data_IF_230087114335
#
_entry.id   IF_230087114335
#
_cell.length_a   1.000
_cell.length_b   1.000
_cell.length_c   1.000
_cell.angle_alpha   90.00
_cell.angle_beta   90.00
_cell.angle_gamma   90.00
#
_symmetry.space_group_name_H-M   'P 1'
#
loop_
_entity.id
_entity.type
_entity.pdbx_description
1 polymer ?
#
# COMPACT_ATOMS: atom_id res chain seq x y z
N UNK A 1 27.43 57.67 -72.70
CA UNK A 1 27.24 56.31 -73.09
C UNK A 1 28.46 55.03 -72.55
N UNK A 2 28.40 54.06 -71.60
CA UNK A 2 29.25 53.21 -71.24
C UNK A 2 29.09 52.28 -70.53
N UNK A 3 29.69 51.21 -71.01
CA UNK A 3 30.06 49.78 -69.84
C UNK A 3 30.94 49.33 -70.59
N UNK A 4 31.91 49.19 -69.23
CA UNK A 4 33.78 49.10 -69.31
C UNK A 4 33.79 48.02 -69.26
N UNK A 5 35.26 47.58 -69.28
CA UNK A 5 36.63 47.07 -69.37
C UNK A 5 37.71 46.50 -68.40
N UNK A 6 37.90 45.40 -68.15
CA UNK A 6 39.36 45.34 -67.14
C UNK A 6 39.18 45.28 -65.98
N UNK A 7 39.89 44.35 -65.55
CA UNK A 7 41.31 44.31 -64.45
C UNK A 7 40.83 43.61 -62.88
N UNK A 8 41.71 42.36 -62.94
CA UNK A 8 42.98 41.89 -62.48
C UNK A 8 43.39 42.29 -61.18
N UNK A 9 43.57 40.90 -60.57
CA UNK A 9 44.90 40.59 -59.43
C UNK A 9 45.12 41.24 -58.17
N UNK A 10 44.84 40.40 -57.11
CA UNK A 10 46.17 40.46 -55.80
C UNK A 10 45.53 40.80 -54.48
N UNK A 11 45.90 40.06 -53.22
CA UNK A 11 46.34 40.19 -52.12
C UNK A 11 45.05 40.14 -51.23
N UNK A 12 45.37 38.97 -50.19
CA UNK A 12 45.65 38.17 -48.94
C UNK A 12 45.27 39.29 -47.71
N UNK A 13 44.19 38.96 -46.99
CA UNK A 13 44.10 39.03 -46.03
C UNK A 13 43.97 37.58 -44.80
N UNK A 14 44.88 37.41 -44.03
CA UNK A 14 44.81 36.26 -42.77
C UNK A 14 43.81 36.90 -41.70
N UNK A 15 42.70 35.86 -41.44
CA UNK A 15 41.95 35.23 -40.31
C UNK A 15 42.24 33.91 -39.44
N UNK A 16 43.10 34.07 -38.74
CA UNK A 16 42.93 32.76 -38.13
C UNK A 16 41.61 32.36 -37.36
N UNK A 17 40.90 31.39 -37.43
CA UNK A 17 40.48 30.89 -36.16
C UNK A 17 40.41 29.29 -36.59
N UNK A 18 41.28 28.38 -35.39
CA UNK A 18 41.11 26.69 -35.79
C UNK A 18 39.80 26.15 -35.65
N UNK A 19 39.38 25.52 -36.34
CA UNK A 19 38.02 23.74 -35.96
C UNK A 19 39.39 22.95 -36.71
N UNK A 20 39.24 21.78 -35.47
CA UNK A 20 40.04 20.84 -35.52
C UNK A 20 39.33 19.76 -36.28
N UNK A 21 39.84 18.69 -36.71
CA UNK A 21 39.14 17.72 -37.56
C UNK A 21 39.25 16.25 -36.99
N UNK A 22 38.25 16.30 -36.76
CA UNK A 22 37.74 14.78 -35.84
C UNK A 22 37.97 14.05 -37.08
N UNK A 23 38.73 12.65 -37.23
CA UNK A 23 39.47 11.99 -38.02
C UNK A 23 38.68 10.32 -36.98
N UNK A 24 38.02 9.57 -38.01
CA UNK A 24 37.58 8.09 -37.86
C UNK A 24 38.23 7.20 -36.58
N UNK A 25 37.57 6.85 -35.90
CA UNK A 25 37.78 5.94 -34.76
C UNK A 25 36.95 4.76 -35.48
N UNK A 26 37.04 3.66 -35.08
CA UNK A 26 36.25 2.25 -35.66
C UNK A 26 34.44 2.24 -35.04
N UNK A 27 33.94 1.59 -36.34
CA UNK A 27 33.15 0.59 -35.40
C UNK A 27 33.29 -0.28 -34.55
N UNK A 28 32.44 -0.15 -33.03
CA UNK A 28 32.38 -1.26 -32.14
C UNK A 28 31.27 -2.29 -32.77
N UNK A 29 31.66 -3.95 -32.75
CA UNK A 29 31.14 -4.99 -32.78
C UNK A 29 29.98 -5.18 -32.00
N UNK A 30 29.21 -4.70 -31.03
CA UNK A 30 28.19 -4.83 -30.48
C UNK A 30 26.94 -4.60 -31.72
N UNK A 31 27.27 -3.69 -32.61
CA UNK A 31 26.01 -3.17 -33.44
C UNK A 31 25.42 -3.98 -34.50
N UNK A 32 25.84 -6.03 -34.56
CA UNK A 32 25.43 -6.98 -35.16
C UNK A 32 24.73 -8.15 -34.73
N UNK A 33 23.80 -7.79 -33.36
CA UNK A 33 23.04 -8.64 -32.72
C UNK A 33 21.81 -7.80 -32.90
N UNK A 34 21.61 -7.17 -33.00
CA UNK A 34 20.14 -6.41 -33.00
C UNK A 34 19.01 -6.20 -34.28
N UNK A 35 19.99 -6.88 -35.36
CA UNK A 35 19.46 -6.28 -36.73
C UNK A 35 18.54 -7.93 -37.08
N UNK A 36 17.85 -9.24 -36.66
CA UNK A 36 17.19 -10.09 -36.75
C UNK A 36 15.94 -10.38 -36.73
N UNK A 37 15.76 -9.52 -35.10
CA UNK A 37 14.10 -10.00 -35.20
C UNK A 37 12.61 -8.83 -36.05
N UNK A 38 12.95 -8.03 -36.64
CA UNK A 38 11.96 -8.30 -37.47
C UNK A 38 11.57 -9.34 -38.68
N UNK A 39 10.92 -10.19 -38.07
CA UNK A 39 9.98 -11.07 -38.12
C UNK A 39 8.59 -10.78 -37.60
N UNK A 40 8.21 -10.00 -38.05
CA UNK A 40 6.57 -9.76 -38.12
C UNK A 40 5.44 -11.17 -38.07
N UNK A 41 5.59 -11.81 -36.81
CA UNK A 41 4.52 -12.80 -37.35
C UNK A 41 3.74 -13.67 -35.43
N UNK A 42 2.66 -13.24 -35.20
CA UNK A 42 2.27 -13.32 -33.89
C UNK A 42 1.95 -12.46 -32.68
N UNK A 43 1.62 -11.73 -32.53
CA UNK A 43 1.68 -10.82 -31.50
C UNK A 43 1.78 -11.95 -30.23
N UNK A 44 2.70 -11.78 -29.45
CA UNK A 44 3.24 -12.12 -28.24
C UNK A 44 2.17 -12.38 -27.26
N UNK A 45 2.24 -13.64 -26.94
CA UNK A 45 0.53 -13.63 -26.23
C UNK A 45 1.09 -13.62 -24.38
N UNK A 46 2.11 -12.95 -24.56
CA UNK A 46 2.78 -12.27 -23.31
C UNK A 46 2.30 -10.90 -22.84
N UNK A 47 1.71 -10.98 -21.17
CA UNK A 47 1.63 -10.08 -20.61
C UNK A 47 2.31 -10.17 -18.96
N UNK A 48 2.32 -8.99 -18.54
CA UNK A 48 3.08 -8.51 -16.78
C UNK A 48 1.77 -8.37 -15.98
N UNK A 49 2.24 -8.76 -15.19
CA UNK A 49 1.55 -8.48 -13.79
C UNK A 49 2.28 -8.08 -12.62
N UNK A 50 1.78 -7.01 -11.56
CA UNK A 50 2.63 -6.44 -11.05
C UNK A 50 1.69 -5.98 -10.06
N UNK A 51 2.33 -7.03 -8.44
CA UNK A 51 1.13 -5.99 -7.25
C UNK A 51 2.21 -5.70 -6.06
N UNK A 52 1.41 -4.40 -5.77
CA UNK A 52 1.83 -4.02 -4.62
C UNK A 52 1.09 -3.47 -3.41
N UNK A 53 1.31 -3.98 -2.63
CA UNK A 53 0.64 -3.66 -0.98
C UNK A 53 1.25 -3.69 0.03
N UNK A 54 0.64 -3.32 1.12
CA UNK A 54 0.87 -3.17 2.98
C UNK A 54 0.58 -3.98 3.97
N UNK A 55 1.12 -5.22 4.38
CA UNK A 55 0.44 -5.31 6.10
C UNK A 55 0.88 -4.57 7.04
N UNK A 56 -0.02 -4.15 7.85
CA UNK A 56 0.09 -3.51 9.18
C UNK A 56 0.19 -4.35 10.50
N UNK A 57 1.05 -4.41 11.21
CA UNK A 57 1.06 -4.75 12.57
C UNK A 57 1.69 -4.12 13.33
N UNK A 58 1.12 -4.52 14.80
CA UNK A 58 2.18 -3.69 15.77
C UNK A 58 2.82 -4.59 16.51
N UNK A 59 3.22 -4.27 17.51
CA UNK A 59 4.69 -4.82 17.97
C UNK A 59 4.66 -3.89 19.40
N UNK A 60 4.78 -4.73 20.71
CA UNK A 60 5.43 -3.91 21.76
C UNK A 60 7.25 -3.96 21.86
N UNK A 61 7.63 -3.19 23.09
CA UNK A 61 8.79 -2.57 22.73
C UNK A 61 9.55 -4.07 23.54
N UNK A 62 9.16 -4.99 23.35
CA UNK A 62 9.81 -6.57 23.88
C UNK A 62 9.82 -7.34 22.50
N UNK A 63 9.13 -6.97 21.34
CA UNK A 63 8.84 -7.83 20.31
C UNK A 63 7.51 -8.76 20.36
N UNK A 64 6.78 -8.67 21.08
CA UNK A 64 5.32 -9.20 21.05
C UNK A 64 4.03 -8.60 20.46
N UNK A 65 3.68 -9.12 19.14
CA UNK A 65 3.04 -8.75 18.35
C UNK A 65 1.82 -8.57 18.68
N UNK A 66 0.65 -7.60 18.69
CA UNK A 66 -0.35 -7.08 19.66
C UNK A 66 -1.48 -7.30 18.61
N UNK A 67 -2.73 -8.15 19.27
CA UNK A 67 -3.68 -8.31 18.39
C UNK A 67 -4.44 -6.79 18.56
N UNK A 68 -5.10 -6.78 17.39
CA UNK A 68 -6.00 -5.57 17.15
C UNK A 68 -7.05 -5.43 16.27
N UNK A 69 -7.84 -4.58 16.38
CA UNK A 69 -9.15 -4.29 15.11
C UNK A 69 -8.79 -3.54 13.89
N UNK A 70 -8.66 -4.29 12.55
CA UNK A 70 -8.21 -4.10 11.78
C UNK A 70 -8.93 -3.02 11.45
N UNK A 71 -10.55 -2.81 11.71
CA UNK A 71 -11.49 -1.89 11.30
C UNK A 71 -11.99 -0.89 11.87
N UNK A 72 -11.70 -0.94 12.96
CA UNK A 72 -12.52 0.22 13.77
C UNK A 72 -12.52 1.81 13.61
N UNK A 73 -11.21 1.90 13.53
CA UNK A 73 -10.63 3.14 13.46
C UNK A 73 -10.70 4.37 11.84
N UNK A 74 -10.65 3.28 11.13
CA UNK A 74 -10.41 3.62 9.48
C UNK A 74 -11.56 3.66 8.52
N UNK A 75 -12.57 3.05 8.69
CA UNK A 75 -13.75 2.55 7.92
C UNK A 75 -14.14 3.70 6.99
N UNK A 76 -13.91 5.53 7.32
CA UNK A 76 -13.87 5.87 6.82
C UNK A 76 -13.09 6.71 5.67
N UNK A 77 -11.84 5.86 5.64
CA UNK A 77 -10.63 6.23 4.32
C UNK A 77 -11.25 5.70 3.39
N UNK A 78 -11.62 4.63 2.84
CA UNK A 78 -11.37 4.15 2.05
C UNK A 78 -12.68 4.82 0.90
N UNK A 79 -12.53 4.73 -0.77
CA UNK A 79 -13.56 5.54 -1.43
C UNK A 79 -14.57 4.99 -1.47
N UNK A 80 -16.18 5.15 -1.95
CA UNK A 80 -17.26 4.86 -0.79
C UNK A 80 -17.67 3.70 -2.07
N UNK A 81 -16.80 3.22 -3.26
CA UNK A 81 -17.33 2.74 -4.31
C UNK A 81 -16.31 1.34 -3.86
N UNK A 82 -15.56 1.11 -3.11
CA UNK A 82 -14.98 -0.13 -2.48
C UNK A 82 -16.02 -0.62 -2.01
N UNK A 83 -16.56 -2.05 -2.67
CA UNK A 83 -17.11 -2.82 -1.80
C UNK A 83 -16.87 -3.82 -0.74
N UNK A 84 -17.25 -4.32 0.46
CA UNK A 84 -17.38 -4.49 1.69
C UNK A 84 -17.59 -6.24 1.27
N UNK A 85 -17.30 -7.30 2.16
CA UNK A 85 -18.41 -8.29 1.61
C UNK A 85 -19.77 -8.10 2.28
N UNK A 86 -20.51 -7.16 3.58
CA UNK A 86 -21.60 -7.15 3.81
C UNK A 86 -22.61 -6.10 2.99
N UNK A 87 -22.20 -5.13 2.24
CA UNK A 87 -22.51 -4.67 0.90
C UNK A 87 -22.84 -5.87 -0.18
N UNK A 88 -21.79 -6.26 -0.20
CA UNK A 88 -21.70 -7.74 -1.11
C UNK A 88 -22.60 -9.30 -1.43
N UNK A 89 -22.87 -8.72 0.01
CA UNK A 89 -24.56 -9.81 0.06
C UNK A 89 -25.65 -9.92 -0.64
N UNK A 90 -26.18 -10.37 -0.55
CA UNK A 90 -27.44 -10.82 -1.36
C UNK A 90 -28.70 -10.26 -0.15
N UNK A 91 -28.63 -9.57 0.91
CA UNK A 91 -29.18 -9.30 1.97
C UNK A 91 -28.67 -7.71 1.90
N UNK A 92 -28.22 -7.35 1.81
CA UNK A 92 -27.30 -5.60 1.77
C UNK A 92 -27.23 -5.77 3.36
N UNK A 93 -26.61 -6.07 3.88
CA UNK A 93 -25.99 -6.07 5.29
C UNK A 93 -25.41 -4.83 5.32
N UNK A 94 -25.52 -4.36 7.12
CA UNK A 94 -24.87 -3.38 7.76
C UNK A 94 -23.43 -4.25 8.34
N UNK A 95 -22.73 -4.39 7.79
CA UNK A 95 -21.62 -5.64 8.71
C UNK A 95 -20.58 -5.39 9.96
N UNK A 96 -20.07 -4.48 9.45
CA UNK A 96 -18.78 -3.70 9.77
C UNK A 96 -17.57 -3.72 11.34
N UNK A 97 -18.79 -3.88 11.95
CA UNK A 97 -18.16 -3.40 13.43
C UNK A 97 -17.47 -4.50 14.17
N UNK A 98 -17.36 -6.25 13.46
CA UNK A 98 -17.14 -6.87 14.82
C UNK A 98 -16.01 -7.79 13.83
N UNK A 99 -14.56 -7.58 13.36
CA UNK A 99 -13.84 -8.67 13.12
C UNK A 99 -12.92 -8.40 13.93
N UNK A 100 -11.88 -9.46 13.89
CA UNK A 100 -10.53 -9.31 14.80
C UNK A 100 -9.48 -9.82 14.13
N UNK A 101 -8.26 -9.60 13.81
CA UNK A 101 -6.66 -10.12 13.55
C UNK A 101 -5.71 -9.58 14.15
N UNK A 102 -4.19 -10.33 13.17
CA UNK A 102 -3.40 -9.95 14.36
C UNK A 102 -2.65 -9.01 12.99
N UNK A 103 -2.90 -9.09 11.60
CA UNK A 103 -2.59 -8.59 10.58
C UNK A 103 -3.47 -7.91 9.73
N UNK A 104 -3.23 -7.02 9.20
CA UNK A 104 -4.74 -6.25 8.51
C UNK A 104 -3.54 -5.90 7.07
N UNK A 105 -4.41 -6.39 5.88
CA UNK A 105 -3.65 -6.32 4.65
C UNK A 105 -4.33 -4.83 4.06
N UNK A 106 -3.89 -4.12 3.98
CA UNK A 106 -4.29 -2.23 3.85
C UNK A 106 -4.53 -2.55 2.14
N UNK A 107 -3.39 -2.02 1.10
CA UNK A 107 -4.37 -2.10 -0.11
C UNK A 107 -3.34 -3.00 -1.30
N UNK A 108 -3.47 -4.30 -1.47
CA UNK A 108 -2.63 -4.66 -2.37
C UNK A 108 -3.57 -4.00 -3.83
N UNK A 109 -2.92 -3.70 -4.20
CA UNK A 109 -3.40 -3.69 -5.99
C UNK A 109 -2.55 -4.07 -7.14
N UNK A 110 -3.43 -4.91 -7.64
CA UNK A 110 -2.82 -5.84 -8.50
C UNK A 110 -2.82 -4.97 -10.51
N UNK A 111 -1.84 -4.35 -10.65
CA UNK A 111 -1.95 -4.13 -12.23
C UNK A 111 -1.36 -5.55 -12.95
N UNK A 112 -1.90 -4.77 -14.86
CA UNK A 112 -1.98 -5.79 -15.82
C UNK A 112 -0.92 -4.97 -16.96
N UNK A 113 -0.17 -5.34 -17.40
CA UNK A 113 0.48 -4.57 -18.78
C UNK A 113 0.47 -5.60 -20.07
N UNK A 114 -0.11 -4.78 -21.27
CA UNK A 114 -0.60 -5.85 -22.38
C UNK A 114 -0.49 -4.68 -23.13
N UNK A 115 -0.26 -5.03 -24.34
CA UNK A 115 -0.13 -4.18 -25.62
C UNK A 115 -1.67 -5.04 -26.44
N UNK A 116 -2.63 -5.56 -26.07
CA UNK A 116 -3.80 -5.92 -26.72
C UNK A 116 -4.24 -5.67 -25.69
N UNK A 117 -5.67 -5.72 -25.95
CA UNK A 117 -6.90 -5.95 -25.65
C UNK A 117 -7.25 -7.65 -25.55
N UNK A 118 -7.31 -8.47 -23.82
CA UNK A 118 -7.17 -9.09 -23.74
C UNK A 118 -8.41 -9.86 -22.92
N UNK A 119 -8.68 -11.03 -22.69
CA UNK A 119 -9.66 -11.15 -21.36
C UNK A 119 -8.49 -12.15 -20.59
N UNK A 120 -8.59 -12.10 -19.17
CA UNK A 120 -7.72 -12.75 -18.34
C UNK A 120 -9.53 -13.71 -17.12
N UNK A 121 -8.84 -14.60 -16.46
CA UNK A 121 -9.20 -15.10 -15.32
C UNK A 121 -8.58 -15.12 -14.17
N UNK A 122 -8.87 -14.41 -13.15
CA UNK A 122 -8.05 -13.47 -11.87
C UNK A 122 -8.82 -14.39 -10.43
N UNK A 123 -7.90 -14.90 -9.78
CA UNK A 123 -8.38 -15.01 -8.37
C UNK A 123 -7.63 -14.87 -7.07
N UNK A 124 -7.87 -14.73 -5.73
CA UNK A 124 -6.85 -14.64 -5.03
C UNK A 124 -7.28 -15.35 -3.78
N UNK A 125 -6.56 -16.08 -3.31
CA UNK A 125 -6.82 -16.94 -2.17
C UNK A 125 -6.32 -15.84 -1.16
N UNK A 126 -6.47 -16.54 0.12
CA UNK A 126 -6.28 -15.82 1.67
C UNK A 126 -5.90 -16.71 2.70
N UNK A 127 -5.58 -18.28 2.29
CA UNK A 127 -5.67 -19.23 3.29
C UNK A 127 -5.34 -18.98 4.60
N UNK A 128 -4.67 -18.21 5.30
CA UNK A 128 -4.63 -17.93 6.76
C UNK A 128 -5.56 -16.78 6.87
N UNK A 129 -6.42 -15.86 6.08
CA UNK A 129 -7.13 -14.92 6.42
C UNK A 129 -8.30 -15.11 5.85
N UNK A 130 -9.19 -13.68 6.05
CA UNK A 130 -10.42 -13.32 5.03
C UNK A 130 -10.10 -12.02 4.26
N UNK A 131 -10.17 -12.02 3.06
CA UNK A 131 -10.72 -11.27 2.58
C UNK A 131 -12.02 -10.40 2.68
N UNK A 132 -12.07 -9.12 2.99
CA UNK A 132 -13.45 -8.38 3.35
C UNK A 132 -13.59 -7.18 2.58
N UNK A 133 -12.66 -6.55 1.69
CA UNK A 133 -13.33 -5.24 0.94
C UNK A 133 -12.61 -6.01 -0.41
N UNK A 134 -13.10 -5.32 -1.88
CA UNK A 134 -12.57 -5.39 -3.09
C UNK A 134 -13.31 -4.40 -4.12
N UNK A 135 -12.37 -3.93 -5.55
CA UNK A 135 -12.95 -3.25 -5.95
C UNK A 135 -12.41 -4.01 -7.60
N UNK A 136 -12.65 -4.17 -8.63
CA UNK A 136 -14.10 -4.21 -9.35
C UNK A 136 -15.02 -5.39 -8.54
N UNK A 137 -16.34 -5.52 -8.46
CA UNK A 137 -17.78 -6.52 -7.70
C UNK A 137 -16.90 -7.98 -8.65
N UNK A 138 -16.92 -9.27 -7.27
CA UNK A 138 -15.77 -10.10 -7.74
C UNK A 138 -17.20 -11.55 -8.27
N UNK A 139 -16.82 -12.28 -9.33
CA UNK A 139 -17.98 -13.14 -9.62
C UNK A 139 -18.26 -13.76 -8.69
N UNK A 140 -17.12 -14.69 -7.70
CA UNK A 140 -17.57 -15.34 -6.27
C UNK A 140 -16.71 -14.99 -5.09
N UNK A 141 -17.22 -14.76 -3.76
CA UNK A 141 -16.44 -14.63 -2.71
C UNK A 141 -16.67 -15.59 -1.59
N UNK A 142 -15.58 -16.30 -1.13
CA UNK A 142 -15.67 -16.81 -0.34
C UNK A 142 -15.02 -17.18 1.02
N UNK A 143 -15.20 -17.79 2.15
CA UNK A 143 -16.60 -17.91 2.28
C UNK A 143 -17.68 -16.99 1.95
N UNK A 144 -19.04 -17.59 1.74
CA UNK A 144 -19.94 -16.73 1.74
C UNK A 144 -20.49 -16.10 2.82
N UNK A 145 -21.03 -14.84 2.82
CA UNK A 145 -21.84 -14.32 4.05
C UNK A 145 -22.87 -15.54 4.63
N UNK A 146 -22.14 -15.20 6.23
CA UNK A 146 -22.98 -16.12 7.17
C UNK A 146 -23.89 -14.80 8.02
N UNK A 147 -25.24 -14.83 7.97
CA UNK A 147 -25.90 -13.74 8.65
C UNK A 147 -25.86 -14.12 10.38
N UNK A 148 -25.95 -15.25 10.43
CA UNK A 148 -25.51 -15.68 12.03
C UNK A 148 -24.66 -15.33 12.32
N UNK A 149 -23.12 -15.73 11.84
CA UNK A 149 -22.07 -14.87 12.33
C UNK A 149 -21.67 -13.59 12.33
N UNK A 150 -22.05 -12.82 11.38
CA UNK A 150 -22.55 -11.27 11.38
C UNK A 150 -22.91 -10.54 12.66
N UNK A 151 -24.83 -10.97 13.18
CA UNK A 151 -25.21 -10.83 14.16
C UNK A 151 -24.57 -11.25 15.29
N UNK A 152 -24.27 -12.38 15.29
CA UNK A 152 -23.25 -13.52 16.40
C UNK A 152 -21.88 -12.98 16.55
N UNK A 153 -21.12 -14.23 16.57
CA UNK A 153 -18.95 -14.13 17.08
C UNK A 153 -18.59 -13.72 16.54
N UNK A 154 -18.66 -12.64 14.82
CA UNK A 154 -18.04 -12.16 14.06
C UNK A 154 -17.49 -13.31 12.79
N UNK A 155 -17.34 -12.88 11.60
CA UNK A 155 -16.69 -13.93 10.93
C UNK A 155 -15.48 -14.86 11.13
N UNK A 156 -15.54 -16.26 10.28
CA UNK A 156 -14.27 -16.69 10.85
C UNK A 156 -13.03 -16.78 10.12
N UNK A 157 -12.01 -16.02 10.65
CA UNK A 157 -10.27 -16.14 9.34
C UNK A 157 -10.02 -17.65 8.79
N UNK A 158 -9.77 -17.29 7.78
CA UNK A 158 -9.49 -18.18 7.16
C UNK A 158 -9.90 -18.77 5.95
N UNK A 159 -9.00 -19.18 4.91
CA UNK A 159 -9.86 -19.92 3.63
C UNK A 159 -10.47 -19.56 3.12
N UNK A 160 -10.39 -18.16 2.56
CA UNK A 160 -10.87 -17.13 2.10
C UNK A 160 -10.42 -16.90 0.45
N UNK A 161 -11.13 -16.23 -0.49
CA UNK A 161 -11.25 -16.24 -1.90
C UNK A 161 -11.69 -14.98 -2.54
N UNK A 162 -11.49 -14.28 -3.18
CA UNK A 162 -12.33 -13.95 -4.59
C UNK A 162 -11.73 -13.86 -6.11
N UNK A 163 -12.94 -14.39 -6.59
CA UNK A 163 -12.50 -14.56 -8.07
C UNK A 163 -13.00 -13.55 -8.57
N UNK A 164 -12.68 -12.97 -9.22
CA UNK A 164 -13.32 -12.02 -10.39
C UNK A 164 -13.76 -12.29 -11.53
N UNK A 165 -13.61 -14.05 -11.79
CA UNK A 165 -14.06 -14.77 -13.18
C UNK A 165 -13.01 -13.79 -14.08
N UNK A 166 -13.82 -13.92 -14.94
CA UNK A 166 -12.74 -13.33 -16.82
C UNK A 166 -13.19 -11.53 -16.57
N UNK A 167 -12.18 -11.14 -16.52
CA UNK A 167 -11.74 -9.85 -16.70
C UNK A 167 -11.11 -9.15 -18.04
N UNK A 168 -11.86 -8.15 -18.74
CA UNK A 168 -10.95 -7.49 -19.86
C UNK A 168 -9.82 -6.62 -19.99
N UNK A 169 -8.75 -6.92 -20.22
CA UNK A 169 -7.41 -5.99 -20.18
C UNK A 169 -7.71 -5.38 -21.29
N UNK A 170 -7.37 -3.85 -21.32
CA UNK A 170 -7.85 -2.75 -22.22
C UNK A 170 -6.04 -1.81 -21.96
N UNK A 171 -5.41 -1.85 -23.34
CA UNK A 171 -4.36 -1.04 -22.85
C UNK A 171 -4.95 0.63 -23.57
N UNK A 172 -4.27 1.01 -22.66
CA UNK A 172 -5.03 2.47 -22.70
C UNK A 172 -4.50 3.11 -23.97
N UNK A 173 -3.04 2.55 -24.79
CA UNK A 173 -2.44 2.72 -25.80
C UNK A 173 -3.96 2.47 -27.07
N UNK A 174 -4.43 1.77 -26.59
CA UNK A 174 -5.51 1.67 -27.79
C UNK A 174 -6.90 2.04 -28.07
N UNK A 175 -6.99 2.86 -26.78
CA UNK A 175 -8.25 3.90 -26.19
C UNK A 175 -7.95 5.10 -26.49
N UNK A 176 -6.43 5.56 -27.23
CA UNK A 176 -5.86 6.59 -27.84
C UNK A 176 -6.50 7.30 -29.16
N UNK A 177 -6.97 8.46 -29.19
CA UNK A 177 -8.02 9.10 -30.36
C UNK A 177 -7.20 9.16 -31.34
N UNK A 178 -7.07 8.70 -32.85
CA UNK A 178 -5.98 9.61 -33.76
C UNK A 178 -6.19 10.71 -33.64
N UNK A 179 -5.33 11.56 -33.26
CA UNK A 179 -5.42 12.78 -33.17
C UNK A 179 -3.87 13.40 -33.67
N UNK A 180 -3.85 14.78 -34.34
CA UNK A 180 -2.50 15.09 -34.80
C UNK A 180 -1.78 16.15 -34.21
N UNK A 181 -2.36 16.26 -32.88
CA UNK A 181 -1.73 17.00 -31.55
C UNK A 181 -1.17 16.24 -30.69
N UNK A 182 -0.06 15.72 -30.47
CA UNK A 182 0.10 15.00 -29.50
C UNK A 182 -0.73 15.39 -27.77
N UNK A 183 -0.50 16.70 -27.43
CA UNK A 183 -0.75 17.25 -26.12
C UNK A 183 -2.46 17.23 -25.93
N UNK A 184 -2.98 17.32 -26.94
CA UNK A 184 -4.21 17.30 -27.03
C UNK A 184 -5.20 16.04 -26.88
N UNK A 185 -4.65 14.98 -28.20
CA UNK A 185 -4.27 13.20 -27.41
C UNK A 185 -3.96 12.94 -26.48
N UNK A 186 -3.13 13.41 -25.95
CA UNK A 186 -2.76 13.26 -24.36
C UNK A 186 -3.68 13.79 -23.50
N UNK A 187 -4.66 15.04 -22.98
CA UNK A 187 -5.70 15.45 -23.01
C UNK A 187 -6.75 14.55 -23.06
N UNK A 188 -7.27 13.84 -24.45
CA UNK A 188 -8.59 13.32 -24.24
C UNK A 188 -8.40 11.84 -23.84
N UNK A 189 -7.11 11.44 -24.08
CA UNK A 189 -7.22 10.02 -23.36
C UNK A 189 -7.18 10.21 -21.68
N UNK A 190 -6.80 11.03 -21.30
CA UNK A 190 -6.73 11.48 -19.69
C UNK A 190 -8.38 11.83 -19.25
N UNK A 191 -9.12 12.51 -20.19
CA UNK A 191 -10.28 12.75 -19.94
C UNK A 191 -11.44 11.57 -20.18
N UNK A 192 -10.69 10.07 -21.30
CA UNK A 192 -11.66 9.26 -21.54
C UNK A 192 -11.51 8.62 -20.16
N UNK A 193 -10.18 7.99 -19.81
CA UNK A 193 -9.67 7.03 -19.07
C UNK A 193 -10.63 7.88 -17.64
N UNK A 194 -10.07 8.70 -17.17
CA UNK A 194 -10.56 9.34 -16.22
C UNK A 194 -12.65 9.51 -15.69
N UNK A 195 -13.64 9.51 -16.72
CA UNK A 195 -14.54 9.47 -17.23
C UNK A 195 -15.22 8.12 -17.07
N UNK A 196 -14.27 6.95 -17.22
CA UNK A 196 -14.39 5.30 -17.43
C UNK A 196 -14.58 4.72 -15.95
N UNK A 197 -13.22 5.58 -15.06
CA UNK A 197 -12.63 5.16 -13.96
C UNK A 197 -14.57 5.06 -12.70
N UNK A 198 -14.32 4.93 -11.64
CA UNK A 198 -15.31 5.35 -10.21
C UNK A 198 -14.60 6.78 -9.49
N UNK A 199 -15.46 7.02 -9.44
CA UNK A 199 -15.14 8.16 -8.39
C UNK A 199 -15.98 8.41 -7.10
N UNK A 200 -15.63 8.69 -6.12
CA UNK A 200 -16.13 8.73 -4.92
C UNK A 200 -15.67 9.61 -3.74
N UNK A 201 -16.08 9.55 -2.76
CA UNK A 201 -15.92 10.36 -1.42
C UNK A 201 -14.63 9.73 -0.78
N UNK A 202 -13.64 10.56 -0.31
CA UNK A 202 -12.36 9.63 0.29
C UNK A 202 -11.34 9.08 -0.54
N UNK A 203 -11.49 9.49 -1.99
CA UNK A 203 -10.54 8.79 -2.93
C UNK A 203 -9.51 9.58 -3.04
N UNK A 204 -8.93 10.59 -2.34
CA UNK A 204 -8.28 11.23 -2.95
C UNK A 204 -6.34 10.51 -3.20
N UNK A 205 -6.27 9.92 -1.78
CA UNK A 205 -5.47 9.42 -1.97
C UNK A 205 -5.07 7.98 -2.18
N UNK A 206 -6.21 7.07 -2.47
CA UNK A 206 -6.02 6.01 -3.55
C UNK A 206 -5.78 6.43 -4.99
N UNK A 207 -6.31 7.32 -5.26
CA UNK A 207 -6.44 7.94 -7.22
C UNK A 207 -4.97 7.89 -7.16
N UNK A 208 -3.97 7.94 -6.30
CA UNK A 208 -2.47 8.52 -6.67
C UNK A 208 -1.71 6.65 -6.95
N UNK A 209 -2.90 5.74 -6.82
CA UNK A 209 -2.15 4.30 -7.44
C UNK A 209 -2.52 4.24 -9.10
N UNK A 210 -3.66 4.88 -9.15
CA UNK A 210 -3.43 5.35 -10.83
C UNK A 210 -2.86 6.12 -11.43
N UNK A 211 -1.54 6.43 -11.00
CA UNK A 211 -0.71 7.31 -11.78
C UNK A 211 0.68 6.22 -12.64
N UNK A 212 0.04 5.14 -13.06
CA UNK A 212 0.86 4.53 -13.93
C UNK A 212 0.22 4.06 -15.13
N UNK A 213 1.60 2.81 -16.02
CA UNK A 213 1.15 2.56 -17.57
C UNK A 213 0.50 1.83 -17.51
N UNK A 214 -0.59 1.37 -16.33
CA UNK A 214 -1.37 0.03 -16.32
C UNK A 214 -2.46 -0.24 -17.59
N UNK A 215 -2.84 -1.43 -18.17
CA UNK A 215 -3.85 -1.69 -18.76
C UNK A 215 -5.38 -0.88 -17.88
N UNK A 216 -6.53 -0.56 -18.48
CA UNK A 216 -7.55 -0.90 -17.99
C UNK A 216 -7.93 -1.93 -17.12
N UNK A 217 -8.80 -2.70 -16.72
CA UNK A 217 -9.38 -3.76 -15.94
C UNK A 217 -10.98 -3.11 -15.96
N UNK A 218 -11.38 -4.27 -16.81
CA UNK A 218 -12.88 -4.22 -16.95
C UNK A 218 -13.42 -5.34 -16.63
N UNK A 219 -14.73 -5.16 -15.50
CA UNK A 219 -15.41 -5.87 -15.20
C UNK A 219 -16.91 -5.98 -15.83
N UNK A 220 -17.28 -7.27 -16.93
CA UNK A 220 -18.31 -6.80 -17.46
C UNK A 220 -19.64 -7.10 -16.84
N UNK A 221 -20.72 -5.76 -17.41
CA UNK A 221 -21.92 -5.71 -16.74
C UNK A 221 -22.48 -5.99 -15.48
N UNK A 222 -22.95 -7.29 -15.11
CA UNK A 222 -23.48 -7.48 -14.12
C UNK A 222 -22.98 -9.09 -13.66
N UNK A 223 -22.05 -8.56 -12.48
CA UNK A 223 -21.87 -9.66 -11.13
C UNK A 223 -22.59 -9.83 -9.84
N UNK A 224 -23.24 -10.39 -9.32
CA UNK A 224 -24.45 -10.96 -8.53
C UNK A 224 -25.58 -9.75 -8.63
N UNK A 225 -25.30 -9.09 -7.51
CA UNK A 225 -26.77 -8.20 -7.21
C UNK A 225 -26.05 -6.91 -7.76
N UNK A 226 -24.65 -6.41 -8.14
CA UNK A 226 -24.48 -5.56 -8.87
C UNK A 226 -24.28 -5.14 -10.67
N UNK A 227 -24.82 -4.16 -11.03
CA UNK A 227 -25.42 -3.98 -12.76
C UNK A 227 -24.78 -2.68 -12.87
N UNK A 228 -23.81 -2.80 -13.73
CA UNK A 228 -23.59 -1.75 -14.95
C UNK A 228 -23.88 -2.21 -16.46
N UNK A 229 -24.73 -1.22 -17.00
CA UNK A 229 -24.79 -1.49 -18.81
C UNK A 229 -23.51 -1.08 -19.49
N UNK A 230 -22.20 -0.29 -18.32
CA UNK A 230 -21.09 -0.48 -18.74
C UNK A 230 -20.35 -1.21 -18.67
N UNK A 231 -20.54 -1.91 -17.32
CA UNK A 231 -19.54 -2.69 -16.72
C UNK A 231 -18.65 -1.75 -15.51
N UNK A 232 -17.72 -2.46 -14.97
CA UNK A 232 -16.94 -1.52 -13.78
C UNK A 232 -15.64 -1.62 -14.56
N UNK A 233 -14.92 -0.67 -14.67
CA UNK A 233 -13.71 -0.03 -15.00
C UNK A 233 -12.41 0.27 -13.41
N UNK A 234 -11.22 -0.76 -13.66
CA UNK A 234 -10.41 0.09 -12.66
C UNK A 234 -8.76 0.63 -13.31
N UNK A 235 -7.94 0.75 -13.02
CA UNK A 235 -6.15 0.64 -13.23
C UNK A 235 -6.13 -0.88 -12.93
N UNK A 236 -6.42 -0.93 -11.57
CA UNK A 236 -5.83 -2.24 -11.05
C UNK A 236 -7.04 -3.32 -10.35
N UNK A 237 -6.82 -4.17 -10.19
CA UNK A 237 -7.63 -4.75 -9.21
C UNK A 237 -7.16 -4.48 -7.76
N UNK A 238 -8.20 -4.09 -7.27
CA UNK A 238 -7.92 -4.04 -5.30
C UNK A 238 -8.48 -5.24 -4.49
N UNK A 239 -7.72 -5.33 -3.38
CA UNK A 239 -8.47 -6.37 -2.17
C UNK A 239 -7.71 -5.81 -0.92
N UNK A 240 -8.60 -5.87 0.26
CA UNK A 240 -8.07 -5.95 1.72
C UNK A 240 -8.44 -7.55 2.29
N UNK A 241 -8.05 -7.45 3.67
CA UNK A 241 -8.56 -8.53 4.20
C UNK A 241 -7.73 -8.48 5.32
N UNK A 242 -8.00 -9.51 6.17
CA UNK A 242 -7.48 -9.57 7.46
C UNK A 242 -6.91 -11.33 7.72
N UNK A 243 -5.70 -11.66 8.54
CA UNK A 243 -4.85 -12.43 8.66
C UNK A 243 -4.35 -12.80 10.11
N UNK A 244 -4.23 -13.91 9.90
CA UNK A 244 -3.79 -14.71 11.69
C UNK A 244 -2.32 -15.39 11.91
N UNK A 245 -1.30 -14.93 10.76
CA UNK A 245 -0.10 -15.21 10.65
C UNK A 245 0.90 -14.04 11.02
N UNK A 246 2.09 -14.63 11.31
CA UNK A 246 3.54 -13.74 11.58
C UNK A 246 3.68 -13.69 10.05
N UNK A 247 4.53 -12.40 9.91
CA UNK A 247 5.71 -12.02 9.21
C UNK A 247 6.79 -12.15 9.36
N UNK A 248 7.85 -11.97 8.82
CA UNK A 248 9.03 -12.65 9.45
C UNK A 248 10.19 -11.33 9.79
N UNK A 249 9.62 -10.39 10.03
CA UNK A 249 10.25 -9.46 11.16
C UNK A 249 9.84 -9.12 12.17
N UNK A 250 10.44 -9.29 13.54
CA UNK A 250 9.99 -8.87 14.52
C UNK A 250 10.86 -7.72 15.29
N UNK A 251 10.12 -6.91 15.89
CA UNK A 251 11.34 -5.91 16.54
C UNK A 251 11.55 -5.66 17.78
N UNK A 252 12.65 -5.39 18.69
CA UNK A 252 12.56 -5.28 19.96
C UNK A 252 13.92 -4.32 20.25
N UNK A 253 12.95 -3.60 21.54
CA UNK A 253 14.27 -2.25 22.06
C UNK A 253 14.88 -3.09 22.97
N UNK A 254 16.94 -3.01 22.83
CA UNK A 254 17.56 -3.42 23.86
C UNK A 254 18.63 -2.02 23.90
N UNK A 255 18.89 -2.16 25.20
CA UNK A 255 19.74 -0.67 25.43
C UNK A 255 19.17 1.07 24.50
N UNK A 256 18.34 1.24 24.92
CA UNK A 256 17.43 2.45 23.70
C UNK A 256 17.56 1.99 22.22
N UNK A 257 17.88 1.07 22.25
CA UNK A 257 18.33 0.97 20.09
C UNK A 257 17.31 -0.25 19.93
N UNK A 258 16.59 -0.53 18.78
CA UNK A 258 15.67 -1.06 17.83
C UNK A 258 16.40 -2.24 17.22
N UNK A 259 16.42 -3.41 17.73
CA UNK A 259 17.01 -4.67 17.12
C UNK A 259 15.83 -4.94 16.82
N UNK A 260 16.17 -5.63 15.07
CA UNK A 260 15.30 -6.51 13.90
C UNK A 260 15.52 -6.94 14.35
N UNK A 261 14.80 -8.67 13.95
CA UNK A 261 15.35 -10.08 13.96
C UNK A 261 14.58 -10.43 12.62
N UNK A 262 14.98 -11.14 11.69
CA UNK A 262 14.62 -11.74 10.61
C UNK A 262 14.35 -13.37 11.18
N UNK A 263 13.01 -13.82 11.45
CA UNK A 263 12.48 -15.09 11.91
C UNK A 263 11.61 -15.73 10.66
N UNK A 264 12.25 -15.31 9.22
CA UNK A 264 11.78 -16.13 8.31
C UNK A 264 13.12 -17.10 7.86
N UNK A 265 12.60 -17.43 6.63
CA UNK A 265 14.15 -18.25 6.12
C UNK A 265 14.43 -17.63 4.87
N UNK A 266 14.00 -16.36 4.54
CA UNK A 266 14.37 -16.02 3.26
C UNK A 266 15.06 -14.49 3.62
N UNK A 267 16.06 -13.67 3.58
CA UNK A 267 16.84 -12.66 3.66
C UNK A 267 15.30 -11.57 3.20
N UNK A 268 15.89 -10.39 3.92
CA UNK A 268 14.72 -9.18 3.90
C UNK A 268 15.69 -8.13 3.24
N UNK A 269 15.21 -7.37 1.52
CA UNK A 269 16.24 -7.14 1.05
C UNK A 269 16.13 -5.69 1.65
N UNK A 270 15.22 -5.23 2.60
CA UNK A 270 15.15 -3.45 2.82
C UNK A 270 14.65 -3.16 3.82
N UNK A 271 15.15 -2.75 4.80
CA UNK A 271 14.04 -2.22 5.84
C UNK A 271 14.61 -0.77 6.10
N UNK A 272 13.54 -0.28 6.65
CA UNK A 272 13.37 1.47 6.97
C UNK A 272 13.13 2.01 8.30
N UNK A 273 13.79 1.96 9.25
CA UNK A 273 13.19 3.10 10.23
C UNK A 273 13.12 4.18 10.41
N UNK A 274 11.53 4.22 11.15
CA UNK A 274 10.87 5.67 11.50
C UNK A 274 10.64 6.25 12.19
N UNK A 275 10.80 7.35 13.00
CA UNK A 275 10.21 7.57 14.40
C UNK A 275 9.88 9.29 13.66
N UNK A 276 8.90 8.98 13.69
CA UNK A 276 8.07 10.62 13.84
C UNK A 276 7.87 11.02 15.00
N UNK A 277 8.17 12.32 15.48
CA UNK A 277 8.03 12.83 16.94
C UNK A 277 7.70 14.72 16.68
N UNK A 278 6.49 15.18 16.77
CA UNK A 278 6.04 16.40 16.23
C UNK A 278 6.28 16.25 15.20
N UNK A 279 7.15 17.66 14.72
CA UNK A 279 7.61 17.30 12.87
C UNK A 279 8.86 17.12 13.02
N UNK A 280 9.57 16.53 13.74
CA UNK A 280 10.72 15.78 13.38
C UNK A 280 10.37 14.58 12.71
N UNK A 281 11.28 13.87 11.45
CA UNK A 281 11.39 12.62 11.09
C UNK A 281 13.13 12.18 11.12
N UNK A 282 13.08 10.94 11.93
CA UNK A 282 14.43 10.52 12.10
C UNK A 282 14.15 9.27 11.16
N UNK A 283 15.22 8.64 10.59
CA UNK A 283 15.19 7.67 10.15
C UNK A 283 16.71 6.80 9.71
N UNK A 284 16.10 5.54 9.52
CA UNK A 284 17.75 4.68 9.21
C UNK A 284 17.15 3.20 8.10
N UNK A 285 18.15 2.83 7.36
CA UNK A 285 18.25 1.96 6.27
C UNK A 285 18.32 1.12 6.96
N UNK A 286 18.42 -0.26 6.97
CA UNK A 286 19.21 -1.29 6.11
C UNK A 286 18.97 -2.08 5.05
N UNK A 287 20.06 -2.36 4.44
CA UNK A 287 20.01 -2.95 2.98
C UNK A 287 19.75 -4.47 2.64
N UNK A 288 20.05 -5.59 3.75
CA UNK A 288 19.62 -6.53 4.07
C UNK A 288 19.64 -7.25 5.43
N UNK A 289 18.75 -7.94 5.73
CA UNK A 289 18.86 -8.34 7.37
C UNK A 289 18.79 -10.23 6.66
N UNK A 290 19.53 -10.74 6.39
CA UNK A 290 19.38 -12.42 6.11
C UNK A 290 18.56 -13.36 7.22
N UNK A 291 18.20 -14.67 6.32
CA UNK A 291 17.59 -15.40 7.42
C UNK A 291 18.09 -15.92 9.05
N UNK A 292 17.15 -15.88 10.11
CA UNK A 292 17.89 -15.86 11.27
C UNK A 292 18.56 -14.91 11.69
N UNK A 293 18.90 -13.84 11.29
CA UNK A 293 19.82 -12.67 11.44
C UNK A 293 19.26 -11.37 12.60
N UNK A 294 19.72 -11.09 13.68
CA UNK A 294 19.26 -9.38 14.17
C UNK A 294 20.62 -8.60 13.69
N UNK A 295 19.85 -7.60 13.54
CA UNK A 295 20.56 -6.44 13.33
C UNK A 295 20.24 -5.36 13.66
N UNK A 296 20.85 -4.05 14.01
CA UNK A 296 20.39 -3.00 15.14
C UNK A 296 20.25 -1.98 14.11
N UNK A 297 19.35 -1.12 14.04
CA UNK A 297 19.39 0.04 12.93
C UNK A 297 20.33 1.27 13.83
N UNK A 298 21.55 1.56 13.48
CA UNK A 298 22.53 2.03 13.77
C UNK A 298 22.67 3.81 13.40
N UNK A 299 22.75 4.94 14.18
CA UNK A 299 22.61 5.95 13.77
C UNK A 299 21.50 6.22 12.87
N UNK A 300 20.15 6.58 13.30
CA UNK A 300 19.29 7.50 13.16
C UNK A 300 19.94 8.80 12.76
N UNK A 301 18.71 9.24 11.53
CA UNK A 301 18.90 10.46 11.09
C UNK A 301 17.83 11.60 11.11
N UNK A 302 18.48 12.59 11.02
CA UNK A 302 17.11 13.25 11.04
C UNK A 302 16.88 13.67 9.59
N UNK A 303 15.70 13.44 8.67
CA UNK A 303 15.51 13.71 7.30
C UNK A 303 14.69 14.42 6.92
N UNK A 304 13.97 14.76 5.89
CA UNK A 304 12.92 15.68 5.40
C UNK A 304 12.23 14.52 4.99
N UNK A 305 10.77 14.68 5.29
CA UNK A 305 9.54 13.79 4.38
C UNK A 305 10.14 13.60 2.73
N UNK A 306 10.72 14.82 2.09
CA UNK A 306 11.44 14.09 0.72
C UNK A 306 12.15 13.13 0.53
N UNK A 307 12.87 13.43 1.14
CA UNK A 307 13.90 12.36 1.38
C UNK A 307 14.07 10.88 1.78
N UNK A 308 12.88 11.07 2.62
CA UNK A 308 12.17 10.06 3.44
C UNK A 308 11.38 8.67 2.19
N UNK A 309 10.53 9.53 1.34
CA UNK A 309 10.57 9.47 0.09
C UNK A 309 10.80 9.06 -0.84
N UNK A 310 11.93 9.50 -1.12
CA UNK A 310 12.62 8.69 -2.06
C UNK A 310 13.63 7.99 -1.87
N UNK A 311 14.14 7.70 -0.47
CA UNK A 311 14.48 6.76 0.13
C UNK A 311 13.97 5.06 -0.08
N UNK A 312 12.83 5.62 0.11
CA UNK A 312 11.26 4.32 0.57
C UNK A 312 11.65 3.73 -0.94
N UNK A 313 10.70 5.13 -1.99
CA UNK A 313 10.76 4.81 -3.66
C UNK A 313 12.04 4.12 -4.13
N UNK A 314 13.34 4.81 -4.12
CA UNK A 314 14.19 3.69 -4.05
C UNK A 314 14.46 2.04 -4.25
N UNK A 315 14.15 1.96 -2.91
CA UNK A 315 13.87 0.19 -2.46
C UNK A 315 12.85 -0.09 -2.89
N UNK A 316 11.63 0.18 -3.13
CA UNK A 316 10.36 0.19 -3.90
C UNK A 316 11.08 -0.65 -5.40
N UNK A 317 11.66 0.40 -6.12
CA UNK A 317 11.97 -0.36 -7.65
C UNK A 317 13.59 -0.73 -7.73
N UNK A 318 14.00 -1.09 -7.00
CA UNK A 318 15.36 -2.60 -6.10
C UNK A 318 14.53 -3.50 -6.15
N UNK A 319 13.36 -3.46 -5.77
CA UNK A 319 12.68 -4.72 -5.85
C UNK A 319 12.14 -5.39 -6.89
N UNK A 320 12.13 -4.39 -8.18
CA UNK A 320 11.80 -4.59 -9.07
C UNK A 320 10.50 -3.90 -9.54
N UNK A 321 9.59 -3.08 -8.84
CA UNK A 321 8.45 -2.01 -8.85
C UNK A 321 9.03 -1.01 -10.05
N UNK A 322 7.93 -0.79 -11.04
CA UNK A 322 8.24 0.06 -11.97
C UNK A 322 8.35 2.01 -11.48
N UNK A 323 9.23 2.24 -11.44
CA UNK A 323 9.54 3.78 -11.11
C UNK A 323 7.93 4.11 -10.90
N UNK A 324 7.28 4.84 -11.82
CA UNK A 324 5.44 5.36 -11.53
C UNK A 324 4.95 4.20 -10.12
N UNK A 325 5.26 2.93 -10.24
CA UNK A 325 4.02 1.82 -9.51
C UNK A 325 4.84 2.61 -7.58
N UNK A 326 6.43 2.66 -7.69
CA UNK A 326 6.74 2.79 -6.68
C UNK A 326 6.51 4.35 -6.07
N UNK A 327 6.47 5.18 -7.34
CA UNK A 327 6.05 6.71 -7.26
C UNK A 327 4.62 6.55 -6.67
N UNK A 328 3.75 6.13 -7.23
CA UNK A 328 2.22 5.75 -7.10
C UNK A 328 2.13 5.29 -5.46
N UNK A 329 2.96 3.78 -5.19
CA UNK A 329 2.97 3.92 -3.94
C UNK A 329 3.14 4.38 -2.86
N UNK A 330 4.09 5.26 -2.47
CA UNK A 330 4.90 5.97 -1.65
C UNK A 330 3.85 7.58 -1.60
N UNK A 331 3.62 7.86 -2.41
CA UNK A 331 2.56 9.02 -2.54
C UNK A 331 0.84 8.27 -2.08
N UNK A 332 0.57 7.29 -2.28
CA UNK A 332 -0.99 6.59 -1.83
C UNK A 332 -0.41 6.60 -0.13
N UNK A 333 1.12 6.31 0.22
CA UNK A 333 0.96 6.20 1.87
C UNK A 333 1.55 6.80 2.44
N UNK A 334 1.80 8.67 1.72
CA UNK A 334 2.59 9.35 2.19
C UNK A 334 2.78 10.02 3.62
N UNK A 335 1.26 10.30 3.68
CA UNK A 335 0.60 11.02 5.35
C UNK A 335 0.46 9.56 6.02
N UNK A 336 -0.04 8.41 5.78
CA UNK A 336 0.18 7.13 7.26
C UNK A 336 1.72 6.86 7.29
N UNK A 337 2.55 6.81 6.45
CA UNK A 337 4.03 6.42 6.46
C UNK A 337 4.64 7.43 7.01
N UNK A 338 4.24 8.70 6.96
CA UNK A 338 6.06 9.45 7.14
C UNK A 338 5.36 10.64 7.77
N UNK A 339 4.49 10.44 8.16
CA UNK A 339 3.52 12.18 9.23
C UNK A 339 2.48 11.88 10.42
N UNK A 340 2.25 10.63 10.26
CA UNK A 340 1.82 9.66 11.77
C UNK A 340 2.73 9.96 12.40
N UNK A 341 2.61 10.31 14.06
CA UNK A 341 3.34 9.99 15.01
C UNK A 341 3.72 9.02 15.76
N UNK A 342 4.74 8.45 16.27
CA UNK A 342 5.37 7.46 16.68
C UNK A 342 6.17 6.65 15.67
N UNK A 343 7.07 5.26 16.12
CA UNK A 343 8.12 4.77 15.11
C UNK A 343 7.32 3.46 14.86
N UNK A 344 7.79 3.26 13.73
CA UNK A 344 7.66 2.24 12.72
C UNK A 344 8.94 2.01 12.01
N UNK A 345 8.47 0.46 11.44
CA UNK A 345 9.44 -0.31 10.43
C UNK A 345 8.73 -0.83 9.20
N UNK A 346 9.46 -0.05 7.75
CA UNK A 346 9.02 -0.54 6.71
C UNK A 346 9.92 -1.43 6.14
N UNK A 347 9.37 -2.78 5.89
CA UNK A 347 10.28 -3.84 5.22
C UNK A 347 9.88 -4.12 4.25
N UNK A 348 10.64 -4.95 3.09
CA UNK A 348 9.90 -5.47 2.10
C UNK A 348 9.80 -6.80 2.16
N UNK A 349 8.70 -7.51 2.24
CA UNK A 349 8.25 -8.59 2.31
C UNK A 349 8.89 -9.74 1.20
N UNK A 350 9.32 -10.74 1.56
CA UNK A 350 9.97 -11.67 0.62
C UNK A 350 9.05 -11.98 -0.26
N UNK A 351 8.92 -11.76 -1.71
CA UNK A 351 7.69 -12.46 -2.60
C UNK A 351 7.28 -13.93 -2.59
N UNK A 352 8.03 -14.85 -2.43
CA UNK A 352 7.57 -16.29 -2.00
C UNK A 352 7.03 -16.75 -0.54
N UNK A 353 6.98 -15.82 0.55
CA UNK A 353 6.28 -15.54 1.60
C UNK A 353 5.01 -14.65 1.28
N UNK A 354 4.65 -13.80 0.37
CA UNK A 354 3.58 -13.02 -0.42
C UNK A 354 2.79 -14.45 -1.36
N UNK A 355 3.79 -14.87 -2.08
CA UNK A 355 3.11 -16.11 -2.68
C UNK A 355 2.11 -17.52 -1.97
N UNK A 356 2.83 -17.63 -0.73
CA UNK A 356 2.53 -18.62 0.18
C UNK A 356 1.41 -17.80 0.92
N UNK A 357 1.26 -16.70 1.53
CA UNK A 357 0.39 -15.96 2.10
C UNK A 357 -1.29 -15.33 1.09
N UNK A 358 -0.84 -15.24 0.11
CA UNK A 358 -1.81 -14.58 -0.69
C UNK A 358 -2.09 -15.25 -1.89
N UNK A 359 -2.12 -16.25 -2.15
CA UNK A 359 -2.05 -17.64 -4.00
C UNK A 359 -2.70 -16.63 -4.76
N UNK A 360 -2.04 -16.21 -5.93
CA UNK A 360 -2.63 -15.30 -6.81
C UNK A 360 -2.73 -16.65 -8.41
N UNK A 361 -3.73 -16.51 -8.84
CA UNK A 361 -4.25 -17.58 -10.14
C UNK A 361 -4.66 -16.73 -11.16
N UNK A 362 -4.05 -16.97 -12.20
CA UNK A 362 -4.42 -15.78 -13.55
C UNK A 362 -4.17 -16.77 -14.77
N UNK A 363 -4.74 -16.98 -15.43
CA UNK A 363 -4.92 -17.94 -16.43
C UNK A 363 -6.02 -16.82 -18.06
N UNK A 364 -4.66 -17.05 -19.30
CA UNK A 364 -3.73 -17.44 -19.33
C UNK A 364 -2.51 -17.36 -18.46
N UNK A 365 -1.63 -18.02 -18.06
CA UNK A 365 -0.52 -17.51 -17.27
C UNK A 365 0.26 -16.27 -17.46
N UNK A 366 0.47 -15.22 -16.94
CA UNK A 366 1.29 -14.16 -17.14
C UNK A 366 2.49 -14.71 -17.44
N UNK A 367 3.54 -13.89 -18.19
CA UNK A 367 5.06 -13.88 -18.28
C UNK A 367 5.58 -13.73 -17.41
N UNK A 368 5.55 -12.74 -16.94
CA UNK A 368 6.17 -12.28 -15.31
C UNK A 368 5.15 -11.97 -14.73
N UNK A 369 4.95 -12.28 -13.31
CA UNK A 369 4.49 -11.84 -11.86
C UNK A 369 5.26 -11.51 -10.64
N UNK A 370 5.07 -10.16 -10.83
CA UNK A 370 5.91 -9.30 -9.76
C UNK A 370 5.25 -9.04 -8.76
N UNK A 371 5.51 -9.56 -7.32
CA UNK A 371 4.88 -8.59 -6.33
C UNK A 371 5.68 -8.24 -4.99
N UNK A 372 5.25 -6.99 -5.12
CA UNK A 372 6.28 -5.87 -3.62
C UNK A 372 5.65 -5.58 -3.13
N UNK A 373 5.15 -6.62 -1.41
CA UNK A 373 4.57 -6.06 -0.22
C UNK A 373 5.22 -5.74 0.98
N UNK A 374 4.83 -4.37 1.09
CA UNK A 374 5.73 -3.95 2.54
C UNK A 374 5.06 -4.13 4.04
N UNK A 375 5.68 -4.78 4.47
CA UNK A 375 5.47 -5.10 6.20
C UNK A 375 5.19 -3.54 6.58
N UNK A 376 4.70 -2.65 7.17
CA UNK A 376 4.39 -1.57 8.37
C UNK A 376 4.30 -2.23 9.51
N UNK A 377 5.58 -1.93 10.27
CA UNK A 377 5.13 -2.27 11.84
C UNK A 377 5.27 -1.31 12.76
N UNK A 378 4.25 -0.57 13.42
CA UNK A 378 4.02 -0.22 14.20
C UNK A 378 4.80 -0.61 15.74
N UNK A 379 5.43 0.05 16.24
CA UNK A 379 6.16 -0.63 17.57
C UNK A 379 6.22 -0.05 18.79
N UNK A 380 5.75 -0.17 19.94
CA UNK A 380 5.81 0.98 20.70
C UNK A 380 6.83 1.26 21.38
N UNK A 381 7.71 2.10 21.78
CA UNK A 381 9.05 2.29 22.52
C UNK A 381 8.40 1.89 24.27
N UNK A 382 9.89 1.73 25.02
CA UNK A 382 9.24 1.62 26.21
C UNK A 382 8.97 2.87 26.94
N UNK A 383 9.38 3.97 26.34
CA UNK A 383 8.58 5.13 26.79
C UNK A 383 7.04 5.89 26.18
N UNK A 384 6.82 5.14 25.17
CA UNK A 384 5.63 5.07 24.62
C UNK A 384 4.37 4.32 25.45
N UNK A 385 5.01 3.23 25.87
CA UNK A 385 4.42 2.13 27.49
C UNK A 385 4.24 2.79 28.32
N UNK A 386 5.15 3.35 28.71
CA UNK A 386 4.89 4.53 29.84
C UNK A 386 3.96 5.76 29.72
N UNK A 387 3.70 5.93 28.74
CA UNK A 387 2.71 7.30 28.39
C UNK A 387 2.00 6.86 28.32
N UNK A 388 1.25 5.85 27.71
CA UNK A 388 0.06 5.25 27.95
C UNK A 388 -0.21 4.68 29.07
N UNK A 389 0.90 4.12 29.99
CA UNK A 389 0.61 3.46 31.78
C UNK A 389 -0.51 5.14 32.04
N UNK A 390 0.66 5.92 32.34
CA UNK A 390 0.14 6.98 33.10
C UNK A 390 -1.11 7.63 32.20
N UNK A 391 -1.55 7.58 31.08
CA UNK A 391 -2.49 8.24 30.27
C UNK A 391 -4.39 7.10 31.43
N UNK A 392 -3.53 6.15 31.28
CA UNK A 392 -4.80 5.08 31.90
C UNK A 392 -4.78 5.33 33.27
N UNK A 393 -3.90 5.52 34.32
CA UNK A 393 -3.95 5.65 35.49
C UNK A 393 -4.43 7.05 35.85
N UNK A 394 -4.35 8.15 34.70
CA UNK A 394 -4.90 9.47 35.18
C UNK A 394 -6.66 9.07 34.51
N UNK A 395 -7.00 8.58 33.41
CA UNK A 395 -8.30 8.29 33.11
C UNK A 395 -9.00 7.08 34.48
N UNK A 396 -8.41 6.78 35.67
CA UNK A 396 -9.10 6.26 36.37
C UNK A 396 -9.43 7.18 37.50
N UNK A 397 -8.89 8.89 37.27
CA UNK A 397 -9.31 9.79 38.28
C UNK A 397 -10.18 10.60 37.75
N UNK A 398 -10.23 10.48 36.66
CA UNK A 398 -11.17 11.44 35.41
C UNK A 398 -12.59 10.75 35.77
N UNK A 399 -12.71 9.27 35.31
CA UNK A 399 -13.82 8.76 35.68
C UNK A 399 -14.35 8.79 36.62
N UNK A 400 -13.73 8.89 38.06
CA UNK A 400 -14.00 8.68 39.00
C UNK A 400 -15.11 10.11 39.55
N UNK A 401 -14.19 10.95 39.05
CA UNK A 401 -14.94 12.29 38.90
C UNK A 401 -16.28 12.84 37.91
N UNK A 402 -15.82 11.91 36.83
CA UNK A 402 -17.08 12.53 36.26
C UNK A 402 -18.09 11.13 36.86
N UNK A 403 -18.11 10.41 37.25
CA UNK A 403 -19.09 9.34 38.12
C UNK A 403 -19.82 10.58 39.22
N UNK A 404 -19.02 11.19 39.48
CA UNK A 404 -19.15 12.23 40.96
C UNK A 404 -20.28 13.24 40.07
N UNK A 405 -19.51 13.76 39.15
CA UNK A 405 -20.68 15.10 38.67
C UNK A 405 -21.54 14.62 38.20
N UNK A 406 -21.87 13.36 37.26
CA UNK A 406 -22.86 12.79 36.91
C UNK A 406 -24.24 12.38 38.14
N UNK A 407 -23.55 12.13 39.68
CA UNK A 407 -24.75 11.61 40.33
C UNK A 407 -26.17 12.16 40.21
N UNK A 408 -26.14 13.45 40.31
CA UNK A 408 -27.58 14.30 40.04
C UNK A 408 -28.30 14.50 39.02
N UNK A 409 -27.45 14.15 37.63
CA UNK A 409 -27.96 14.49 36.74
C UNK A 409 -28.98 13.76 35.80
N UNK A 410 -30.11 14.19 35.65
CA UNK A 410 -31.78 13.43 35.24
C UNK A 410 -30.95 12.47 33.91
N UNK A 411 -29.97 12.97 32.94
CA UNK A 411 -29.41 11.63 31.96
C UNK A 411 -28.15 11.56 32.35
N UNK A 412 -27.38 10.36 32.69
CA UNK A 412 -26.03 10.26 32.53
C UNK A 412 -25.34 9.98 31.17
N UNK A 413 -24.47 11.00 31.35
CA UNK A 413 -23.57 11.07 29.99
C UNK A 413 -22.52 9.71 29.76
N UNK A 414 -21.98 8.82 28.52
CA UNK A 414 -20.94 8.16 28.79
C UNK A 414 -19.83 8.90 28.78
N UNK A 415 -18.97 8.21 29.61
CA UNK A 415 -17.68 8.57 29.98
C UNK A 415 -16.79 8.51 28.31
N UNK A 416 -16.41 9.37 28.04
CA UNK A 416 -15.18 9.11 27.15
C UNK A 416 -14.15 8.99 26.79
N UNK A 417 -13.95 8.36 25.68
CA UNK A 417 -12.11 7.80 26.23
C UNK A 417 -11.30 9.36 25.85
N UNK A 418 -10.28 9.06 26.98
CA UNK A 418 -9.61 10.68 27.48
C UNK A 418 -8.73 10.80 26.12
N UNK A 419 -8.59 12.43 25.50
CA UNK A 419 -7.57 12.75 24.60
C UNK A 419 -6.00 12.30 24.63
N UNK A 420 -4.96 11.89 25.63
CA UNK A 420 -4.39 11.44 25.78
C UNK A 420 -3.80 10.28 25.28
N UNK A 421 -4.99 9.24 25.39
CA UNK A 421 -5.07 7.94 24.80
C UNK A 421 -5.46 8.39 23.50
N UNK A 422 -6.09 9.06 23.00
CA UNK A 422 -6.57 9.54 20.96
C UNK A 422 -5.20 9.74 20.40
N UNK A 423 -4.42 10.48 21.00
CA UNK A 423 -3.74 10.94 20.69
C UNK A 423 -2.26 10.02 20.24
N UNK A 424 -2.60 8.68 20.53
CA UNK A 424 -1.75 7.48 19.65
C UNK A 424 -2.48 6.57 18.79
N UNK A 425 -2.91 7.73 17.65
CA UNK A 425 -3.58 7.53 16.90
C UNK A 425 -3.87 5.72 16.33
N UNK A 426 -3.56 5.22 15.50
CA UNK A 426 -3.82 3.85 15.26
C UNK A 426 -3.26 3.12 16.01
N UNK A 427 -2.36 3.39 16.80
CA UNK A 427 -1.82 2.54 18.12
C UNK A 427 -2.54 2.62 19.25
N UNK A 428 -3.66 3.58 19.64
CA UNK A 428 -4.63 3.59 20.89
C UNK A 428 -5.27 2.21 21.35
N UNK A 429 -5.83 1.77 20.02
CA UNK A 429 -6.56 0.36 21.07
C UNK A 429 -5.48 -0.51 20.89
N UNK A 430 -4.67 -1.18 20.36
CA UNK A 430 -3.24 -1.92 20.58
C UNK A 430 -2.60 -1.63 22.24
N UNK A 431 -1.86 -0.42 22.34
CA UNK A 431 -1.50 0.11 23.20
C UNK A 431 -1.96 -0.06 24.50
N UNK A 432 -3.83 0.19 24.24
CA UNK A 432 -4.05 -0.20 25.19
C UNK A 432 -4.31 -1.73 25.99
N UNK A 433 -4.68 -2.39 24.74
CA UNK A 433 -4.27 -4.14 25.23
C UNK A 433 -3.17 -4.61 25.95
N UNK A 434 -2.29 -3.81 25.21
CA UNK A 434 -0.73 -3.98 25.55
C UNK A 434 -0.56 -3.39 27.16
N UNK A 435 -1.01 -2.67 27.75
CA UNK A 435 -1.10 -1.86 28.63
C UNK A 435 -1.76 -2.78 30.09
N UNK A 436 -2.91 -3.43 29.35
CA UNK A 436 -4.25 -4.48 30.41
C UNK A 436 -3.39 -5.68 30.33
N UNK A 437 -2.23 -6.12 29.85
CA UNK A 437 -1.50 -7.36 30.31
C UNK A 437 0.03 -6.74 30.97
N UNK A 438 0.79 -5.76 30.46
CA UNK A 438 2.14 -5.70 31.40
C UNK A 438 1.91 -5.07 32.43
N UNK A 439 0.65 -4.23 32.57
CA UNK A 439 0.64 -3.25 34.00
C UNK A 439 0.47 -4.27 35.39
N UNK A 440 1.47 -3.96 36.39
CA UNK A 440 1.53 -4.71 37.67
C UNK A 440 0.45 -4.12 38.53
N UNK A 441 -0.25 -2.99 37.89
CA UNK A 441 -1.28 -2.59 38.86
C UNK A 441 -3.00 -2.84 38.66
N UNK A 442 -3.59 -3.71 39.23
CA UNK A 442 -4.65 -3.97 39.12
C UNK A 442 -6.02 -3.33 38.80
N UNK A 443 -5.82 -1.96 39.15
CA UNK A 443 -7.11 -1.09 38.79
C UNK A 443 -6.39 -0.43 37.36
N UNK A 444 -5.58 -0.62 36.70
CA UNK A 444 -4.78 0.38 36.05
C UNK A 444 -5.18 -0.80 34.35
N UNK A 445 -4.73 -1.95 35.02
CA UNK A 445 -5.28 -3.40 34.25
C UNK A 445 -6.97 -3.19 34.07
N UNK A 446 -7.83 -3.15 34.85
CA UNK A 446 -9.03 -3.23 34.67
C UNK A 446 -9.63 -1.46 33.94
N UNK A 447 -9.21 -0.86 34.37
CA UNK A 447 -9.18 0.81 33.44
C UNK A 447 -8.95 0.34 31.89
N UNK A 448 -7.95 -0.17 31.66
CA UNK A 448 -7.35 -0.18 30.38
C UNK A 448 -8.09 -1.70 29.80
N UNK A 449 -8.46 -2.60 30.02
CA UNK A 449 -9.86 -3.20 29.42
C UNK A 449 -11.05 -2.73 29.34
N UNK A 450 -11.67 -1.93 30.04
CA UNK A 450 -12.32 -1.39 30.40
C UNK A 450 -12.64 0.13 28.88
N UNK A 451 -11.52 0.46 28.50
CA UNK A 451 -11.20 1.30 27.65
C UNK A 451 -10.87 0.79 26.19
N UNK A 452 -10.36 -0.55 26.30
CA UNK A 452 -10.74 -1.33 25.01
C UNK A 452 -11.79 -1.37 24.74
N UNK A 453 -13.03 -1.80 25.64
CA UNK A 453 -14.44 -2.04 25.97
C UNK A 453 -14.76 -0.95 24.63
N UNK A 454 -14.35 -0.02 25.64
CA UNK A 454 -15.41 1.60 24.63
C UNK A 454 -14.76 1.59 23.37
N UNK A 455 -13.41 1.43 22.79
CA UNK A 455 -13.28 1.40 21.91
C UNK A 455 -13.55 0.42 20.73
N UNK A 456 -14.58 -0.09 21.06
CA UNK A 456 -14.96 -1.50 20.20
C UNK A 456 -16.69 -1.35 20.22
N UNK A 457 -17.30 -0.10 20.68
CA UNK A 457 -18.34 -0.12 20.78
C UNK A 457 -18.73 1.29 19.99
#
# INVERSE_FOLDING_TARGET
MRKFVVACVLLSAVIFFSQVPWSSAERDPLDRQNANDDRHGAGSDHFVVHEWGTFTTFSGSDGVYMDFRPLATEHSDLPNYVLDRGAYSSAALLTKSRLFGKVRMETPVTYFYTDRIRSVDVKVGFPAGLLTEFYPPVKEMLPPIDQTNIFGKGEQIGNSQLDWGTVDLIPISQLVPNATDSDRQSQITSDLVTALLPHGVNEQHYAEARDTDSALVHVRGKVGAFGSEAGFFEKFLFYRGVGKFQLPITTRFEAGQIVVQNDGALPVRSAVYIDVNDSSITAAKLDQIDARQSVVFHAPVTISEAELADMVKACLVAEGLYEKEAASMVKTWQQSWFTEQGTRVLYLVPQQTTDELLPLQISPRPEKTLRVLVGRMEVMSPESEQKMIGAVAESIRQRKQHAMTQKDQPKMQPYDIPQQIRQFGRMAEPALARVATISSDAAVRAEATALVQQFRQ
#
